data_IF_196966474990
#
_entry.id   IF_196966474990
#
_cell.length_a   1.000
_cell.length_b   1.000
_cell.length_c   1.000
_cell.angle_alpha   90.00
_cell.angle_beta   90.00
_cell.angle_gamma   90.00
#
_symmetry.space_group_name_H-M   'P 1'
#
loop_
_entity.id
_entity.type
_entity.pdbx_description
1 polymer ?
#
# COMPACT_ATOMS: atom_id res chain seq x y z
N UNK A 1 -13.27 -4.65 10.69
CA UNK A 1 -12.80 -5.81 11.45
C UNK A 1 -13.66 -5.20 13.15
N UNK A 2 -14.34 -5.93 13.28
CA UNK A 2 -15.01 -5.98 14.76
C UNK A 2 -13.65 -6.28 16.10
N UNK A 3 -14.13 -5.52 17.10
CA UNK A 3 -13.31 -5.40 18.53
C UNK A 3 -13.01 -7.47 19.05
N UNK A 4 -13.98 -8.05 18.25
CA UNK A 4 -13.68 -9.18 18.63
C UNK A 4 -12.85 -10.09 17.98
N UNK A 5 -11.92 -9.29 17.03
CA UNK A 5 -10.76 -9.61 16.48
C UNK A 5 -9.52 -8.91 16.98
N UNK A 6 -9.82 -8.15 17.57
CA UNK A 6 -8.72 -7.05 18.72
C UNK A 6 -7.14 -8.30 18.73
N UNK A 7 -6.22 -8.00 18.38
CA UNK A 7 -4.95 -9.09 18.91
C UNK A 7 -5.39 -10.43 18.17
N UNK A 8 -6.34 -10.83 17.44
CA UNK A 8 -6.13 -12.02 16.85
C UNK A 8 -6.06 -11.88 15.56
N UNK A 9 -5.67 -10.80 14.57
CA UNK A 9 -5.19 -11.12 13.43
C UNK A 9 -3.37 -11.22 13.09
N UNK A 10 -3.12 -11.72 12.26
CA UNK A 10 -1.72 -12.00 12.33
C UNK A 10 -1.66 -11.92 10.49
N UNK A 11 -0.33 -11.38 9.96
CA UNK A 11 -0.38 -11.42 8.40
C UNK A 11 0.06 -10.03 7.91
N UNK A 12 -0.11 -9.24 6.65
CA UNK A 12 0.35 -8.14 6.04
C UNK A 12 -0.68 -7.09 6.02
N UNK A 13 -1.62 -7.61 7.57
CA UNK A 13 -2.18 -6.07 8.08
C UNK A 13 -2.27 -6.03 9.44
N UNK A 14 -0.80 -6.98 9.79
CA UNK A 14 -0.59 -6.93 11.53
C UNK A 14 -1.82 -7.20 12.43
N UNK A 15 -1.57 -6.89 13.77
CA UNK A 15 -2.18 -7.77 14.85
C UNK A 15 -3.33 -6.79 15.35
N UNK A 16 -3.90 -5.98 14.78
CA UNK A 16 -5.14 -5.11 14.71
C UNK A 16 -5.20 -5.24 16.15
N UNK A 17 -4.53 -4.19 17.23
CA UNK A 17 -4.70 -3.80 18.26
C UNK A 17 -4.18 -2.81 18.72
N UNK A 18 -3.96 -2.12 18.11
CA UNK A 18 -3.79 -0.57 17.93
C UNK A 18 -2.08 0.50 18.08
N UNK A 19 -1.47 -1.15 17.79
CA UNK A 19 -0.26 -0.52 18.38
C UNK A 19 0.73 -0.41 17.09
N UNK A 20 0.81 0.39 16.03
CA UNK A 20 1.34 0.39 14.80
C UNK A 20 3.01 -0.28 14.68
N UNK A 21 3.76 0.15 15.95
CA UNK A 21 5.02 -0.33 16.03
C UNK A 21 5.37 -1.70 16.01
N UNK A 22 4.53 -2.81 16.14
CA UNK A 22 4.70 -4.15 15.81
C UNK A 22 3.86 -4.96 14.70
N UNK A 23 3.34 -3.79 13.77
CA UNK A 23 2.38 -4.35 12.68
C UNK A 23 3.40 -5.22 11.45
N UNK A 24 4.63 -4.38 11.45
CA UNK A 24 5.59 -5.49 10.54
C UNK A 24 6.26 -6.57 11.53
N UNK A 25 5.41 -7.13 11.55
CA UNK A 25 5.48 -8.98 12.48
C UNK A 25 6.03 -9.97 11.45
N UNK A 26 6.84 -10.10 11.12
CA UNK A 26 6.94 -11.32 10.24
C UNK A 26 6.43 -12.54 11.30
N UNK A 27 6.23 -13.86 10.04
CA UNK A 27 5.80 -15.05 10.60
C UNK A 27 6.52 -15.75 11.44
N UNK A 28 8.11 -15.61 11.65
CA UNK A 28 8.65 -16.27 12.69
C UNK A 28 8.36 -15.23 13.92
N UNK A 29 7.53 -14.32 14.55
CA UNK A 29 7.32 -13.43 15.23
C UNK A 29 8.41 -12.14 15.12
N UNK A 30 9.42 -12.09 14.40
CA UNK A 30 10.58 -11.06 14.38
C UNK A 30 9.49 -9.74 13.70
N UNK A 31 9.94 -8.78 14.71
CA UNK A 31 9.51 -7.14 13.95
C UNK A 31 10.65 -6.57 12.72
N UNK A 32 10.01 -6.21 12.48
CA UNK A 32 10.84 -5.34 11.18
C UNK A 32 10.80 -4.11 11.88
N UNK A 33 11.80 -3.04 11.81
CA UNK A 33 11.79 -1.72 12.20
C UNK A 33 10.54 -0.45 10.73
N UNK A 34 9.46 0.33 11.23
CA UNK A 34 9.10 0.88 10.06
C UNK A 34 9.78 1.53 9.64
N UNK A 35 10.72 2.27 9.89
CA UNK A 35 12.11 3.10 8.56
C UNK A 35 12.92 1.97 8.01
N UNK A 36 12.75 0.89 8.27
CA UNK A 36 13.59 0.05 7.43
C UNK A 36 13.52 -0.12 5.91
N UNK A 37 14.59 -0.45 5.13
CA UNK A 37 14.45 0.03 3.59
C UNK A 37 12.58 -0.65 3.15
N UNK A 38 12.39 -0.16 1.47
CA UNK A 38 11.56 -1.08 1.22
C UNK A 38 11.58 -2.75 1.01
N UNK A 39 13.36 -2.93 0.80
CA UNK A 39 13.45 -4.19 0.18
C UNK A 39 13.74 -4.52 1.27
N UNK A 40 13.82 -4.55 3.04
CA UNK A 40 13.90 -5.47 3.67
C UNK A 40 12.67 -5.38 4.61
N UNK A 41 11.77 -4.61 4.44
CA UNK A 41 10.06 -4.66 4.81
C UNK A 41 9.74 -5.99 3.72
N UNK A 42 10.33 -5.90 2.39
CA UNK A 42 9.65 -6.76 1.62
C UNK A 42 10.22 -8.53 1.73
N UNK A 43 11.34 -8.53 2.16
CA UNK A 43 12.23 -9.33 2.27
C UNK A 43 12.27 -10.17 3.61
N UNK A 44 12.20 -9.57 4.35
CA UNK A 44 12.61 -9.82 5.89
C UNK A 44 10.34 -10.00 6.78
N UNK A 45 10.03 -9.33 6.41
CA UNK A 45 8.55 -9.34 6.43
C UNK A 45 7.29 -9.89 5.21
N UNK A 46 7.06 -9.27 4.37
CA UNK A 46 5.95 -9.37 3.50
C UNK A 46 6.40 -11.10 2.89
N UNK A 47 7.25 -11.32 1.99
CA UNK A 47 7.78 -12.59 1.42
C UNK A 47 7.52 -13.44 2.52
N UNK A 48 7.45 -13.54 4.28
CA UNK A 48 7.82 -14.50 5.35
C UNK A 48 5.91 -14.84 5.20
N UNK A 49 5.30 -13.88 4.70
CA UNK A 49 3.55 -14.43 4.56
C UNK A 49 3.01 -14.93 3.23
N UNK A 50 3.58 -15.69 2.75
CA UNK A 50 3.64 -16.51 1.52
C UNK A 50 3.09 -17.76 1.30
N UNK A 51 2.13 -17.96 1.37
CA UNK A 51 1.63 -19.56 1.39
C UNK A 51 2.48 -20.32 0.62
N UNK A 52 2.02 -21.16 1.46
CA UNK A 52 3.26 -22.36 0.92
C UNK A 52 2.18 -23.94 0.76
N UNK A 53 2.39 -24.51 -0.55
CA UNK A 53 1.64 -25.90 -0.98
C UNK A 53 1.46 -26.74 0.30
N UNK A 54 1.81 -26.85 1.53
CA UNK A 54 1.15 -27.79 2.98
C UNK A 54 0.42 -26.18 4.04
N UNK A 55 0.60 -25.59 3.12
CA UNK A 55 -0.35 -24.51 4.06
C UNK A 55 -1.47 -23.81 3.51
N UNK A 56 -1.40 -24.55 2.33
CA UNK A 56 -2.19 -23.28 1.53
C UNK A 56 -4.01 -23.91 1.53
N UNK A 57 -4.78 -23.46 1.29
CA UNK A 57 -6.38 -23.86 1.89
C UNK A 57 -7.21 -23.62 0.21
N UNK A 58 -6.49 -23.00 -0.76
CA UNK A 58 -6.88 -23.04 -1.84
C UNK A 58 -6.86 -24.24 -3.23
N UNK A 59 -8.10 -24.31 -3.96
CA UNK A 59 -8.16 -24.96 -4.77
C UNK A 59 -7.08 -24.43 -6.28
N UNK A 60 -6.72 -25.73 -6.45
CA UNK A 60 -5.89 -25.63 -7.75
C UNK A 60 -6.56 -26.37 -9.03
N UNK A 61 -6.41 -25.94 -10.33
CA UNK A 61 -5.96 -26.83 -11.32
C UNK A 61 -5.33 -27.56 -11.43
N UNK A 62 -5.54 -28.72 -12.57
CA UNK A 62 -4.81 -30.01 -12.75
C UNK A 62 -3.37 -29.38 -13.03
N UNK A 63 -2.29 -29.83 -12.56
CA UNK A 63 -0.92 -29.62 -12.97
C UNK A 63 -0.42 -27.98 -12.35
N UNK A 64 -1.40 -27.23 -11.20
CA UNK A 64 -1.04 -26.19 -10.37
C UNK A 64 -0.91 -26.82 -8.86
N UNK A 65 -0.19 -25.61 -7.97
CA UNK A 65 -0.08 -25.75 -6.91
C UNK A 65 0.60 -24.15 -6.04
N UNK A 66 0.94 -24.20 -4.78
CA UNK A 66 1.01 -22.98 -4.17
C UNK A 66 2.65 -22.97 -4.89
N UNK A 67 3.29 -24.24 -4.96
CA UNK A 67 4.63 -23.98 -5.37
C UNK A 67 4.42 -23.33 -6.69
N UNK A 68 3.80 -23.90 -7.44
CA UNK A 68 3.73 -23.79 -8.98
C UNK A 68 3.89 -22.04 -9.12
N UNK A 69 3.21 -21.49 -8.72
CA UNK A 69 3.01 -19.87 -8.74
C UNK A 69 4.00 -19.22 -7.79
N UNK A 70 4.54 -19.61 -6.94
CA UNK A 70 5.67 -18.95 -6.11
C UNK A 70 7.46 -19.36 -7.54
N UNK A 71 7.11 -20.80 -8.15
CA UNK A 71 8.51 -21.14 -8.81
C UNK A 71 8.25 -20.00 -10.46
N UNK A 72 7.19 -19.91 -11.13
CA UNK A 72 6.52 -18.75 -11.84
C UNK A 72 7.42 -17.39 -11.64
N UNK A 73 7.47 -17.23 -10.15
CA UNK A 73 8.08 -15.54 -9.92
C UNK A 73 9.53 -15.73 -9.34
N UNK A 74 10.24 -17.03 -9.58
CA UNK A 74 11.40 -16.83 -9.40
C UNK A 74 12.49 -16.25 -10.38
N UNK A 75 12.38 -15.78 -11.64
CA UNK A 75 12.80 -14.45 -11.82
C UNK A 75 12.59 -13.28 -11.90
N UNK A 76 11.28 -12.71 -11.40
CA UNK A 76 11.26 -11.92 -10.70
C UNK A 76 12.06 -11.00 -9.48
N UNK A 77 12.49 -9.98 -10.11
CA UNK A 77 13.42 -9.70 -9.03
C UNK A 77 12.85 -8.37 -8.74
N UNK A 78 11.97 -7.62 -7.54
CA UNK A 78 11.73 -6.89 -7.91
C UNK A 78 12.67 -5.26 -7.21
N UNK A 79 12.34 -4.86 -8.25
CA UNK A 79 13.15 -3.73 -7.70
C UNK A 79 12.43 -2.23 -6.38
N UNK A 80 13.63 -2.11 -6.00
CA UNK A 80 13.27 -1.44 -4.71
C UNK A 80 13.86 -0.03 -5.33
N UNK A 81 14.57 0.24 -6.24
CA UNK A 81 15.28 1.83 -6.83
C UNK A 81 13.77 2.73 -6.69
N UNK A 82 13.76 3.34 -6.14
CA UNK A 82 13.26 4.79 -6.35
C UNK A 82 13.28 5.42 -7.24
N UNK A 83 11.86 5.75 -8.25
CA UNK A 83 12.65 6.90 -9.27
C UNK A 83 13.23 8.26 -8.81
N UNK A 84 14.62 8.22 -9.16
CA UNK A 84 15.79 9.13 -8.85
C UNK A 84 14.73 10.39 -8.37
N UNK A 85 14.99 10.99 -7.64
CA UNK A 85 14.99 12.45 -7.45
C UNK A 85 15.28 13.08 -8.11
N UNK A 86 16.07 13.08 -9.21
CA UNK A 86 16.29 14.30 -10.49
C UNK A 86 14.98 14.58 -11.22
N UNK A 87 13.62 13.54 -11.44
CA UNK A 87 12.93 13.97 -12.15
C UNK A 87 11.62 14.89 -11.34
N UNK A 88 12.42 15.28 -9.92
CA UNK A 88 11.34 16.76 -10.00
C UNK A 88 12.36 17.86 -10.21
N UNK A 89 13.19 17.77 -11.01
CA UNK A 89 13.31 18.50 -11.90
C UNK A 89 12.93 19.15 -13.39
N UNK A 90 11.62 18.02 -13.80
CA UNK A 90 10.95 18.18 -14.88
C UNK A 90 9.37 18.95 -14.04
N UNK A 91 9.20 20.16 -14.61
CA UNK A 91 8.00 21.16 -14.95
C UNK A 91 6.73 20.25 -15.45
N UNK A 92 6.88 18.96 -15.89
CA UNK A 92 5.96 18.07 -16.52
C UNK A 92 5.41 17.91 -15.30
N UNK A 93 6.19 16.80 -14.51
CA UNK A 93 5.63 15.76 -13.90
C UNK A 93 5.46 16.53 -12.58
N UNK A 94 5.91 17.90 -11.83
CA UNK A 94 4.97 18.56 -10.92
C UNK A 94 4.32 19.19 -11.33
N UNK A 95 3.44 19.93 -12.33
CA UNK A 95 1.92 19.96 -12.85
C UNK A 95 1.12 18.89 -12.74
N UNK A 96 1.13 18.16 -13.68
CA UNK A 96 0.56 16.24 -13.18
C UNK A 96 0.37 15.91 -12.22
N UNK A 97 1.58 15.94 -11.59
CA UNK A 97 1.54 15.29 -10.09
C UNK A 97 1.04 16.53 -9.33
N UNK A 98 0.61 17.87 -9.08
CA UNK A 98 0.49 19.30 -8.19
C UNK A 98 1.88 19.23 -7.31
N UNK A 99 3.11 19.16 -8.11
CA UNK A 99 3.92 19.50 -6.59
C UNK A 99 4.60 20.75 -6.71
N UNK A 100 4.43 21.50 -5.71
CA UNK A 100 4.80 22.44 -5.42
C UNK A 100 6.67 22.58 -5.99
N UNK A 101 7.16 23.73 -6.50
CA UNK A 101 8.29 23.79 -6.87
C UNK A 101 9.44 23.85 -5.75
N UNK A 102 9.28 24.34 -4.55
CA UNK A 102 10.11 24.20 -3.70
C UNK A 102 9.94 22.93 -2.66
N UNK A 103 8.89 21.79 -2.68
CA UNK A 103 8.11 20.80 -1.82
C UNK A 103 9.56 20.20 -2.15
N UNK A 104 10.25 19.61 -0.72
CA UNK A 104 10.61 18.19 -0.67
C UNK A 104 9.75 16.68 -0.93
N UNK A 105 10.84 15.89 -1.35
CA UNK A 105 9.53 13.86 -2.01
C UNK A 105 9.26 13.83 -0.43
N UNK A 106 9.76 14.21 0.75
CA UNK A 106 9.50 13.85 2.43
C UNK A 106 8.17 14.80 2.30
N UNK A 107 7.78 15.93 1.90
CA UNK A 107 6.28 16.58 2.69
C UNK A 107 5.59 16.25 1.71
N UNK A 108 5.58 15.47 0.51
CA UNK A 108 4.45 15.00 -0.44
C UNK A 108 3.19 14.07 0.30
N UNK A 109 1.96 13.91 -0.28
CA UNK A 109 1.09 13.55 0.36
C UNK A 109 0.86 11.96 -0.50
N UNK A 110 0.24 11.19 -0.13
CA UNK A 110 0.06 10.03 -0.81
C UNK A 110 -0.64 10.06 -2.34
N UNK A 111 -1.19 11.00 -2.72
CA UNK A 111 -1.92 11.18 -4.38
C UNK A 111 -0.72 11.82 -4.92
N UNK A 112 0.31 12.34 -4.70
CA UNK A 112 1.66 13.10 -5.20
C UNK A 112 2.62 12.03 -4.75
N UNK A 113 2.98 11.24 -4.16
CA UNK A 113 3.91 10.26 -4.36
C UNK A 113 3.52 9.08 -5.36
N UNK A 114 2.35 8.82 -5.50
CA UNK A 114 1.74 7.57 -6.20
C UNK A 114 1.86 8.57 -8.28
N UNK A 115 1.46 9.58 -8.39
CA UNK A 115 1.17 10.34 -9.41
C UNK A 115 2.69 10.24 -9.97
N UNK A 116 3.45 10.97 -9.10
CA UNK A 116 5.20 11.39 -9.09
C UNK A 116 5.85 9.73 -9.50
N UNK A 117 5.54 8.51 -8.89
CA UNK A 117 6.13 6.85 -9.26
C UNK A 117 5.77 6.73 -10.66
N UNK A 118 4.44 6.84 -10.72
CA UNK A 118 3.83 6.04 -12.39
C UNK A 118 4.06 7.19 -13.28
N UNK A 119 4.18 8.46 -12.85
CA UNK A 119 4.53 9.33 -14.39
C UNK A 119 6.14 8.65 -14.77
N UNK A 120 6.68 8.68 -13.82
CA UNK A 120 8.61 8.26 -13.48
C UNK A 120 8.39 6.76 -14.59
N UNK A 121 7.87 5.87 -14.05
CA UNK A 121 7.76 4.98 -14.97
C UNK A 121 7.05 4.75 -15.92
N UNK A 122 6.27 5.33 -16.23
CA UNK A 122 5.57 4.98 -17.76
C UNK A 122 5.88 6.14 -18.35
N UNK A 123 5.92 6.92 -18.29
CA UNK A 123 5.75 8.28 -18.96
C UNK A 123 4.53 8.87 -19.70
N UNK A 124 3.67 8.45 -19.21
CA UNK A 124 2.19 8.60 -19.81
C UNK A 124 1.52 9.42 -18.17
N UNK A 125 1.35 10.66 -18.92
CA UNK A 125 0.77 12.07 -18.15
C UNK A 125 -0.77 11.53 -17.81
N UNK A 126 -1.26 11.07 -18.46
CA UNK A 126 -2.92 10.70 -18.47
C UNK A 126 -2.44 9.79 -17.58
N UNK A 127 -2.10 8.33 -17.28
CA UNK A 127 -2.03 7.58 -16.78
C UNK A 127 -2.07 8.36 -15.07
N UNK A 128 -0.56 8.85 -14.73
CA UNK A 128 0.02 9.67 -13.56
C UNK A 128 -1.56 10.68 -13.62
N UNK A 129 -2.47 11.44 -13.99
CA UNK A 129 -2.94 12.37 -13.40
C UNK A 129 -4.14 11.64 -12.92
N UNK A 130 -4.59 10.30 -13.43
CA UNK A 130 -5.90 9.39 -12.78
C UNK A 130 -5.23 8.92 -11.42
N UNK A 131 -3.85 8.53 -11.52
CA UNK A 131 -3.10 7.95 -10.04
C UNK A 131 -3.85 9.26 -8.89
N UNK A 132 -3.26 10.49 -9.53
CA UNK A 132 -3.06 11.28 -8.36
C UNK A 132 -4.82 11.47 -8.08
N UNK A 133 -5.52 11.40 -8.92
CA UNK A 133 -6.81 11.80 -8.97
C UNK A 133 -7.36 10.63 -7.54
N UNK A 134 -7.56 9.67 -8.39
CA UNK A 134 -7.98 8.30 -7.33
C UNK A 134 -7.34 8.51 -5.94
N UNK A 135 -5.86 8.82 -6.24
CA UNK A 135 -5.31 9.35 -4.46
C UNK A 135 -5.77 10.03 -3.60
N UNK A 136 -6.09 11.27 -4.29
CA UNK A 136 -6.44 12.48 -3.47
C UNK A 136 -8.10 12.01 -3.01
N UNK A 137 -8.81 11.31 -4.17
CA UNK A 137 -10.06 10.66 -3.72
C UNK A 137 -10.03 9.53 -2.34
N UNK A 138 -9.01 9.03 -2.58
CA UNK A 138 -8.69 7.90 -1.51
C UNK A 138 -8.19 9.07 0.10
N UNK A 139 -7.76 10.11 -0.14
CA UNK A 139 -7.52 10.89 1.26
C UNK A 139 -8.58 11.14 1.83
N UNK A 140 -9.51 11.94 0.52
CA UNK A 140 -10.71 12.57 0.95
C UNK A 140 -11.59 11.09 2.07
N UNK A 141 -12.25 9.72 1.03
CA UNK A 141 -12.63 8.87 2.24
C UNK A 141 -12.02 8.67 3.48
N UNK A 142 -10.38 8.50 3.40
CA UNK A 142 -10.13 8.74 4.72
C UNK A 142 -10.43 9.77 5.61
N UNK A 143 -10.54 10.88 5.31
CA UNK A 143 -10.75 11.35 6.03
C UNK A 143 -12.39 11.65 6.45
N UNK A 144 -13.16 11.21 5.62
CA UNK A 144 -14.54 10.96 6.06
C UNK A 144 -14.84 9.59 7.02
N UNK A 145 -14.10 8.80 6.32
CA UNK A 145 -14.47 7.14 7.35
C UNK A 145 -13.49 7.86 8.72
N UNK A 146 -12.54 8.72 9.00
CA UNK A 146 -11.86 9.29 10.65
C UNK A 146 -13.46 10.51 11.42
N UNK A 147 -13.92 10.62 10.38
CA UNK A 147 -15.14 11.09 11.05
C UNK A 147 -16.00 11.08 10.37
N UNK A 148 -16.59 9.83 10.95
CA UNK A 148 -18.20 9.40 9.79
C UNK A 148 -19.74 10.59 10.51
N UNK A 149 -20.10 10.90 9.29
CA UNK A 149 -21.22 11.65 9.62
C UNK A 149 -22.21 11.41 10.40
N UNK A 150 -22.78 12.45 11.23
CA UNK A 150 -23.36 11.89 12.43
C UNK A 150 -24.67 12.24 11.67
N UNK A 151 -25.59 10.64 12.22
CA UNK A 151 -26.58 10.45 11.66
C UNK A 151 -27.49 11.08 12.63
N UNK A 152 -28.41 12.16 12.67
CA UNK A 152 -29.06 13.12 12.80
C UNK A 152 -30.58 11.91 13.37
N UNK A 153 -30.73 11.51 14.53
CA UNK A 153 -31.58 10.46 14.67
C UNK A 153 -32.98 10.94 15.26
N UNK A 154 -33.12 12.34 14.90
CA UNK A 154 -34.36 13.05 14.67
C UNK A 154 -34.85 13.85 13.33
N UNK A 155 -33.58 13.90 12.15
CA UNK A 155 -34.32 13.69 10.97
C UNK A 155 -35.27 13.09 10.46
N UNK A 156 -36.56 13.22 10.27
CA UNK A 156 -37.93 12.62 9.75
C UNK A 156 -37.18 12.08 8.09
N UNK A 157 -37.29 10.69 8.34
CA UNK A 157 -36.98 10.02 6.75
C UNK A 157 -38.28 10.07 6.67
N UNK A 158 -37.28 10.76 5.08
CA UNK A 158 -38.30 11.25 4.27
C UNK A 158 -39.43 9.83 3.75
N UNK A 159 -40.49 10.13 3.43
CA UNK A 159 -41.09 8.95 3.23
C UNK A 159 -41.39 8.97 1.15
#
# INVERSE_FOLDING_TARGET
>A
VTDAFRRRTYGLLGTYDGEPTNDLRAQNGIVVNSNALAEEIHRQFGVTWAIHTDTSLFYYESGQSAEFFENQNRLFVPSFTEPINTAVEDESIRRTCKIASDSASSSWNAAQRTCYYDMSITRDETFAQTSFDAGDEILSIKADLINPPLFNIELPVST
#
